data_IF_820840995284
#
_entry.id   IF_820840995284
#
_cell.length_a   1.000
_cell.length_b   1.000
_cell.length_c   1.000
_cell.angle_alpha   90.00
_cell.angle_beta   90.00
_cell.angle_gamma   90.00
#
_symmetry.space_group_name_H-M   'P 1'
#
loop_
_entity.id
_entity.type
_entity.pdbx_description
1 polymer ?
#
# COMPACT_ATOMS: atom_id res chain seq x y z
N UNK A 1 -22.41 0.30 19.40
CA UNK A 1 -21.47 0.44 18.09
C UNK A 1 -20.81 -0.90 17.78
N UNK A 2 -20.69 -1.61 16.44
CA UNK A 2 -20.17 -2.56 16.67
C UNK A 2 -18.90 -2.20 15.59
N UNK A 3 -17.88 -3.20 15.52
CA UNK A 3 -16.47 -3.05 15.11
C UNK A 3 -15.63 -2.24 15.04
N UNK A 4 -14.89 -2.16 16.15
CA UNK A 4 -12.99 -2.19 16.38
C UNK A 4 -12.72 -3.54 15.16
N UNK A 5 -12.84 -3.20 14.14
CA UNK A 5 -11.82 -4.07 13.44
C UNK A 5 -10.68 -4.20 13.84
N UNK A 6 -10.32 -5.15 14.51
CA UNK A 6 -8.84 -5.50 15.02
C UNK A 6 -7.97 -6.06 13.42
N UNK A 7 -7.29 -4.72 12.86
CA UNK A 7 -6.90 -4.28 11.70
C UNK A 7 -5.51 -5.77 12.09
N UNK A 8 -5.04 -6.87 11.47
CA UNK A 8 -4.50 -7.31 11.78
C UNK A 8 -3.06 -7.20 10.78
N UNK A 9 -3.61 -7.03 9.50
CA UNK A 9 -2.56 -5.89 8.74
C UNK A 9 -3.36 -5.02 7.51
N UNK A 10 -2.67 -3.98 6.95
CA UNK A 10 -3.13 -3.30 6.33
C UNK A 10 -2.70 -3.54 5.10
N UNK A 11 -3.14 -3.29 4.12
CA UNK A 11 -2.48 -3.80 2.97
C UNK A 11 -2.39 -2.45 2.06
N UNK A 12 -1.41 -1.83 1.69
CA UNK A 12 -0.91 -0.48 1.21
C UNK A 12 -0.65 -1.11 0.18
N UNK A 13 -0.93 -0.71 -1.40
CA UNK A 13 -0.77 -0.24 -2.53
C UNK A 13 0.16 1.15 -2.61
N UNK A 14 1.60 1.22 -3.08
CA UNK A 14 2.04 2.75 -3.34
C UNK A 14 2.23 2.55 -4.95
N UNK A 15 1.66 3.36 -5.41
CA UNK A 15 2.31 3.59 -7.21
C UNK A 15 2.94 5.26 -7.15
N UNK A 16 4.05 5.14 -7.56
CA UNK A 16 4.26 6.22 -7.54
C UNK A 16 6.09 5.54 -8.83
N UNK A 17 6.71 6.40 -10.02
CA UNK A 17 7.19 6.23 -11.20
C UNK A 17 8.48 6.41 -10.68
N UNK A 18 8.84 6.77 -9.73
CA UNK A 18 10.14 7.03 -9.42
C UNK A 18 10.17 5.77 -8.37
N UNK A 19 10.98 4.60 -8.42
CA UNK A 19 11.29 3.11 -7.73
C UNK A 19 12.13 3.51 -6.54
N UNK A 20 13.18 4.52 -6.39
CA UNK A 20 13.91 4.70 -5.26
C UNK A 20 12.83 5.76 -4.37
N UNK A 21 12.22 6.27 -4.31
CA UNK A 21 11.16 6.95 -3.64
C UNK A 21 10.21 6.03 -3.43
N UNK A 22 9.50 5.08 -3.98
CA UNK A 22 8.94 3.91 -3.68
C UNK A 22 9.78 3.37 -2.62
N UNK A 23 10.39 2.49 -2.62
CA UNK A 23 11.10 1.41 -1.94
C UNK A 23 11.34 2.43 -0.82
N UNK A 24 11.90 3.85 -0.56
CA UNK A 24 11.86 4.71 0.44
C UNK A 24 10.33 4.82 1.51
N UNK A 25 9.54 5.13 0.63
CA UNK A 25 8.13 5.42 1.32
C UNK A 25 7.89 4.46 1.93
N UNK A 26 7.69 2.92 1.21
CA UNK A 26 7.44 1.76 1.62
C UNK A 26 8.68 1.43 2.87
N UNK A 27 9.19 1.79 2.91
CA UNK A 27 10.74 1.71 4.42
C UNK A 27 9.61 2.67 5.43
N UNK A 28 9.84 3.81 5.02
CA UNK A 28 9.24 4.63 6.01
C UNK A 28 7.63 3.96 6.60
N UNK A 29 6.61 3.70 5.95
CA UNK A 29 5.77 3.34 6.32
C UNK A 29 5.66 1.43 6.90
N UNK A 30 6.98 0.84 7.06
CA UNK A 30 6.67 -0.25 7.51
C UNK A 30 7.32 0.28 8.61
N UNK A 31 8.08 1.24 9.26
CA UNK A 31 8.75 2.11 10.29
C UNK A 31 7.72 2.66 11.17
N UNK A 32 6.51 3.11 10.53
CA UNK A 32 5.70 3.77 11.58
C UNK A 32 4.80 3.01 11.88
N UNK A 33 4.22 1.98 11.43
CA UNK A 33 3.44 0.59 11.84
C UNK A 33 3.50 -0.86 11.08
N UNK A 34 4.20 -1.22 12.16
CA UNK A 34 4.33 -2.80 11.19
C UNK A 34 3.49 -3.90 11.15
N UNK A 35 2.00 -3.59 11.05
CA UNK A 35 1.05 -3.58 10.65
C UNK A 35 0.51 -3.25 9.05
N UNK A 36 1.46 -2.38 8.24
CA UNK A 36 1.01 -2.17 7.48
C UNK A 36 1.89 -2.99 6.04
N UNK A 37 1.52 -3.46 5.27
CA UNK A 37 1.93 -4.40 4.30
C UNK A 37 1.94 -3.33 3.07
N UNK A 38 2.77 -3.27 2.49
CA UNK A 38 3.53 -2.13 1.36
C UNK A 38 3.45 -2.58 0.39
N UNK A 39 3.42 -2.91 -0.90
CA UNK A 39 3.65 -3.16 -1.89
C UNK A 39 3.93 -1.85 -2.71
N UNK A 40 4.82 -2.14 -3.81
CA UNK A 40 5.07 -0.94 -4.51
C UNK A 40 4.85 -1.49 -5.81
N UNK A 41 4.41 -0.74 -6.55
CA UNK A 41 4.19 -0.29 -8.34
C UNK A 41 4.91 1.24 -8.73
N UNK A 42 5.45 0.99 -10.19
CA UNK A 42 6.03 1.99 -10.53
C UNK A 42 4.82 2.61 -12.20
N UNK A 43 3.94 2.23 -11.81
CA UNK A 43 3.16 2.97 -13.01
C UNK A 43 1.46 2.42 -12.88
N UNK A 44 0.63 3.61 -12.56
CA UNK A 44 -0.49 3.44 -12.78
C UNK A 44 -1.09 2.24 -13.24
N UNK A 45 -1.21 1.65 -14.40
CA UNK A 45 -2.11 1.00 -14.98
C UNK A 45 -1.66 -0.35 -14.46
N UNK A 46 -0.47 -0.80 -13.71
CA UNK A 46 0.03 -1.81 -12.63
C UNK A 46 -0.99 -1.69 -11.02
N UNK A 47 -0.64 -0.37 -10.87
CA UNK A 47 -1.32 0.05 -9.75
C UNK A 47 -3.49 -0.05 -9.76
N UNK A 48 -3.91 -0.18 -10.86
CA UNK A 48 -5.21 -0.25 -11.49
C UNK A 48 -5.43 -2.08 -11.46
N UNK A 49 -4.52 -2.78 -12.43
CA UNK A 49 -4.87 -4.41 -12.47
C UNK A 49 -4.53 -4.67 -10.71
N UNK A 50 -4.15 -4.07 -9.98
CA UNK A 50 -3.69 -4.96 -8.77
C UNK A 50 -4.96 -4.56 -8.00
N UNK A 51 -5.65 -3.57 -7.68
CA UNK A 51 -6.80 -3.31 -7.00
C UNK A 51 -8.06 -4.04 -7.53
N UNK A 52 -7.81 -4.21 -9.21
CA UNK A 52 -8.86 -5.24 -9.50
C UNK A 52 -8.44 -6.93 -9.28
N UNK A 53 -7.45 -7.32 -9.33
CA UNK A 53 -7.13 -8.28 -8.92
C UNK A 53 -7.42 -8.69 -7.57
N UNK A 54 -7.12 -7.93 -6.57
CA UNK A 54 -7.27 -8.49 -4.86
C UNK A 54 -7.46 -7.15 -4.56
N UNK A 55 -7.95 -7.52 -3.04
CA UNK A 55 -8.32 -6.43 -2.32
C UNK A 55 -7.29 -5.84 -1.79
N UNK A 56 -7.57 -4.63 -1.98
CA UNK A 56 -6.30 -3.64 -0.88
C UNK A 56 -7.20 -2.58 -0.23
N UNK A 57 -6.40 -2.48 0.70
CA UNK A 57 -7.20 -1.57 1.92
C UNK A 57 -6.82 0.16 2.02
N UNK A 58 -5.42 0.33 1.14
CA UNK A 58 -5.52 2.14 0.78
C UNK A 58 -4.67 1.63 -0.09
N UNK A 59 -4.78 2.80 -0.95
CA UNK A 59 -3.86 2.86 -2.43
C UNK A 59 -3.17 4.39 -2.31
N UNK A 60 -1.98 4.81 -1.94
CA UNK A 60 -0.88 5.76 -2.19
C UNK A 60 -0.53 6.36 -3.21
N UNK A 61 -1.03 7.22 -4.00
CA UNK A 61 -0.22 7.53 -5.16
C UNK A 61 0.30 9.17 -5.23
N UNK A 62 1.27 8.99 -6.01
CA UNK A 62 2.10 10.36 -6.23
C UNK A 62 1.02 11.62 -7.14
#
# INVERSE_FOLDING_TARGET
>A
MPGATSIDSVSVLLADNEPSFAELAAEMLGRVDETLDVTTVTTAAEALSTVEERDVDCVVSD
#
